data_IF_511827058146
#
_entry.id   IF_511827058146
#
_cell.length_a   1.000
_cell.length_b   1.000
_cell.length_c   1.000
_cell.angle_alpha   90.00
_cell.angle_beta   90.00
_cell.angle_gamma   90.00
#
_symmetry.space_group_name_H-M   'P 1'
#
loop_
_entity.id
_entity.type
_entity.pdbx_description
1 polymer ?
#
# COMPACT_ATOMS: atom_id res chain seq x y z
N UNK A 1 14.53 14.66 -41.58
CA UNK A 1 15.43 13.56 -40.94
C UNK A 1 15.68 13.81 -39.98
N UNK A 2 14.51 12.96 -38.90
CA UNK A 2 15.03 13.60 -36.98
C UNK A 2 16.72 13.38 -36.88
N UNK A 3 17.09 14.60 -36.36
CA UNK A 3 18.88 14.68 -35.84
C UNK A 3 18.74 13.54 -34.87
N UNK A 4 19.83 12.73 -35.17
CA UNK A 4 20.11 10.92 -34.09
C UNK A 4 19.97 11.66 -32.49
N UNK A 5 20.58 12.98 -32.33
CA UNK A 5 20.73 13.53 -31.14
C UNK A 5 19.21 13.65 -30.56
N UNK A 6 17.83 14.69 -31.24
CA UNK A 6 16.90 14.72 -30.62
C UNK A 6 15.87 13.24 -30.52
N UNK A 7 16.01 12.52 -31.25
CA UNK A 7 15.97 11.06 -31.12
C UNK A 7 16.08 10.49 -29.51
N UNK A 8 17.58 10.64 -28.98
CA UNK A 8 18.06 10.21 -27.92
C UNK A 8 17.66 10.66 -26.77
N UNK A 9 17.11 12.12 -27.14
CA UNK A 9 16.58 12.92 -25.77
C UNK A 9 14.84 12.42 -25.61
N UNK A 10 14.68 12.66 -26.75
CA UNK A 10 13.15 12.25 -26.74
C UNK A 10 12.94 11.10 -26.04
N UNK A 11 14.12 9.46 -26.62
CA UNK A 11 14.05 8.17 -25.69
C UNK A 11 14.46 8.56 -23.94
N UNK A 12 15.39 9.13 -23.56
CA UNK A 12 15.60 9.17 -22.18
C UNK A 12 14.07 10.03 -21.67
N UNK A 13 13.34 11.33 -22.33
CA UNK A 13 12.33 11.67 -21.76
C UNK A 13 11.34 11.08 -21.46
N UNK A 14 10.93 10.06 -22.52
CA UNK A 14 9.67 9.26 -22.33
C UNK A 14 10.47 7.92 -21.72
N UNK A 15 11.52 7.43 -21.27
CA UNK A 15 12.09 6.51 -19.95
C UNK A 15 11.50 7.19 -18.82
N UNK A 16 12.12 8.31 -18.99
CA UNK A 16 11.96 8.92 -17.30
C UNK A 16 10.02 9.02 -17.17
N UNK A 17 9.47 9.52 -17.98
CA UNK A 17 7.88 9.74 -17.83
C UNK A 17 7.41 8.48 -17.50
N UNK A 18 7.60 7.14 -18.16
CA UNK A 18 7.13 6.22 -18.03
C UNK A 18 7.76 5.45 -16.65
N UNK A 19 8.71 5.47 -16.30
CA UNK A 19 8.93 5.06 -14.94
C UNK A 19 8.23 6.00 -13.86
N UNK A 20 8.60 7.41 -13.68
CA UNK A 20 7.90 8.04 -12.59
C UNK A 20 5.86 7.75 -12.85
N UNK A 21 5.02 8.08 -13.92
CA UNK A 21 3.90 7.46 -14.38
C UNK A 21 3.72 6.06 -13.91
N UNK A 22 4.31 5.46 -13.99
CA UNK A 22 4.31 4.21 -13.86
C UNK A 22 4.35 3.40 -12.40
N UNK A 23 5.64 3.91 -11.94
CA UNK A 23 5.53 4.04 -10.30
C UNK A 23 4.61 4.94 -9.42
N UNK A 24 4.05 5.97 -9.86
CA UNK A 24 2.80 6.33 -9.61
C UNK A 24 1.51 5.41 -9.08
N UNK A 25 1.03 5.56 -10.32
CA UNK A 25 0.44 4.42 -10.58
C UNK A 25 0.32 3.06 -10.23
N UNK A 26 1.29 2.16 -9.79
CA UNK A 26 1.32 1.18 -9.32
C UNK A 26 1.07 1.34 -8.27
N UNK A 27 1.83 2.33 -7.63
CA UNK A 27 1.89 2.91 -5.79
C UNK A 27 0.47 2.78 -5.78
N UNK A 28 -0.22 3.48 -6.12
CA UNK A 28 -1.68 3.86 -5.71
C UNK A 28 -3.07 2.74 -6.11
N UNK A 29 -2.38 2.12 -7.39
CA UNK A 29 -2.98 0.51 -7.38
C UNK A 29 -3.12 -0.68 -6.31
N UNK A 30 -1.73 0.11 -5.70
CA UNK A 30 -1.27 -0.98 -4.54
C UNK A 30 -2.20 -0.86 -3.38
N UNK A 31 -1.70 0.34 -2.92
CA UNK A 31 -2.79 0.73 -2.06
C UNK A 31 -3.93 0.32 -1.75
N UNK A 32 -4.80 0.95 -3.16
CA UNK A 32 -6.61 0.77 -3.15
C UNK A 32 -6.72 -0.84 -3.41
N UNK A 33 -5.94 -1.26 -3.61
CA UNK A 33 -5.78 -3.55 -3.70
C UNK A 33 -5.69 -3.65 -1.90
N UNK A 34 -4.61 -2.77 -0.90
CA UNK A 34 -4.59 -3.79 0.20
C UNK A 34 -5.78 -3.01 1.29
N UNK A 35 -6.20 -2.09 0.83
CA UNK A 35 -7.36 -1.19 1.27
C UNK A 35 -8.99 -1.82 1.06
N UNK A 36 -9.22 -2.73 -0.14
CA UNK A 36 -10.19 -3.19 -0.61
C UNK A 36 -10.20 -4.68 0.51
N UNK A 37 -8.78 -5.00 0.33
CA UNK A 37 -8.52 -6.62 1.10
C UNK A 37 -7.82 -6.56 1.95
N UNK A 38 -8.08 -6.18 3.21
CA UNK A 38 -7.39 -5.45 4.16
C UNK A 38 -7.01 -7.27 4.92
N UNK A 39 -5.54 -7.24 4.75
CA UNK A 39 -5.11 -8.74 5.09
C UNK A 39 -5.40 -9.40 6.40
N UNK A 40 -5.40 -8.12 7.23
CA UNK A 40 -5.56 -8.36 9.33
C UNK A 40 -6.54 -9.50 9.17
N UNK A 41 -6.37 -10.70 9.70
CA UNK A 41 -7.57 -11.99 9.78
C UNK A 41 -7.68 -11.35 11.57
N UNK A 42 -8.08 -11.76 12.75
CA UNK A 42 -8.36 -12.33 14.13
C UNK A 42 -6.98 -12.85 14.48
N UNK A 43 -6.78 -14.07 13.33
CA UNK A 43 -5.28 -14.82 13.48
C UNK A 43 -3.94 -14.22 13.49
N UNK A 44 -3.96 -13.65 12.42
CA UNK A 44 -2.43 -12.28 12.25
C UNK A 44 -2.67 -11.52 13.91
N UNK A 45 -3.39 -10.86 13.71
CA UNK A 45 -3.74 -10.26 14.95
C UNK A 45 -3.31 -10.68 16.66
N UNK A 46 -3.85 -11.79 16.51
CA UNK A 46 -3.48 -12.69 17.91
C UNK A 46 -1.69 -12.98 17.64
N UNK A 47 -0.95 -13.48 16.91
CA UNK A 47 0.17 -14.44 16.91
C UNK A 47 1.14 -12.76 16.46
N UNK A 48 0.27 -11.37 15.80
CA UNK A 48 1.25 -10.27 16.52
C UNK A 48 0.94 -10.05 17.91
N UNK A 49 0.13 -9.79 18.44
CA UNK A 49 -0.20 -9.64 20.00
C UNK A 49 1.13 -10.79 21.12
N UNK A 50 0.49 -11.80 20.36
CA UNK A 50 1.46 -12.88 20.76
C UNK A 50 3.35 -12.85 20.64
N UNK A 51 3.54 -12.04 19.49
CA UNK A 51 5.01 -11.92 19.51
C UNK A 51 5.31 -11.07 20.39
N UNK A 52 4.75 -10.06 20.25
CA UNK A 52 5.04 -8.79 21.20
C UNK A 52 5.35 -9.25 23.29
N UNK A 53 4.92 -10.20 23.48
CA UNK A 53 4.92 -11.20 24.46
C UNK A 53 3.84 -10.20 25.38
N UNK A 54 2.37 -9.91 24.31
CA UNK A 54 1.09 -9.57 25.73
C UNK A 54 0.46 -10.70 25.11
N UNK A 55 -0.42 -11.09 26.15
CA UNK A 55 -1.36 -12.15 26.31
C UNK A 55 -2.69 -11.93 25.56
N UNK A 56 -2.99 -12.47 24.83
CA UNK A 56 -4.61 -11.61 24.10
C UNK A 56 -5.29 -11.73 24.62
N UNK A 57 -6.30 -11.45 25.32
CA UNK A 57 -7.32 -11.00 25.44
C UNK A 57 -8.58 -11.26 23.87
N UNK A 58 -9.29 -11.54 24.30
CA UNK A 58 -10.28 -11.57 23.29
C UNK A 58 -11.26 -10.40 23.16
N UNK A 59 -11.65 -9.71 23.84
CA UNK A 59 -12.40 -8.53 23.98
C UNK A 59 -10.99 -7.42 23.84
N UNK A 60 -9.86 -7.37 23.93
CA UNK A 60 -8.77 -6.55 23.84
C UNK A 60 -8.71 -6.95 22.03
N UNK A 61 -8.42 -8.13 21.48
CA UNK A 61 -8.32 -8.56 20.02
C UNK A 61 -9.23 -7.70 19.34
N UNK A 62 -10.61 -8.06 20.07
CA UNK A 62 -12.20 -7.67 18.95
C UNK A 62 -12.07 -5.90 18.82
N UNK A 63 -11.54 -5.21 19.55
CA UNK A 63 -11.69 -3.68 20.15
C UNK A 63 -9.77 -3.14 19.13
N UNK A 64 -9.21 -3.72 19.23
CA UNK A 64 -7.97 -3.42 17.84
C UNK A 64 -8.79 -3.91 16.75
N UNK A 65 -9.19 -4.91 16.53
CA UNK A 65 -9.74 -5.42 15.35
C UNK A 65 -10.69 -3.97 14.65
N UNK A 66 -11.67 -3.63 15.40
CA UNK A 66 -12.51 -2.13 15.44
C UNK A 66 -12.21 -1.25 15.03
N UNK A 67 -10.88 -0.21 16.10
CA UNK A 67 -9.82 0.59 15.78
C UNK A 67 -9.35 0.35 14.48
N UNK A 68 -8.24 -1.03 14.02
CA UNK A 68 -7.94 -0.93 12.70
C UNK A 68 -8.62 -0.45 11.72
N UNK A 69 -9.56 -1.51 11.37
CA UNK A 69 -10.97 -1.64 10.43
C UNK A 69 -11.23 0.42 10.25
N UNK A 70 -11.00 1.16 11.39
CA UNK A 70 -11.73 2.18 11.34
C UNK A 70 -10.46 3.22 10.99
N UNK A 71 -9.07 3.01 11.10
CA UNK A 71 -8.00 3.27 10.79
C UNK A 71 -7.67 3.29 8.85
N UNK A 72 -8.19 2.09 8.74
CA UNK A 72 -7.97 1.66 7.73
C UNK A 72 -9.15 2.47 6.23
N UNK A 73 -10.10 2.49 6.86
CA UNK A 73 -11.46 3.13 6.28
C UNK A 73 -10.77 4.54 6.16
N UNK A 74 -10.62 5.49 7.17
CA UNK A 74 -10.17 6.94 6.78
C UNK A 74 -8.76 7.33 6.29
N UNK A 75 -7.61 5.89 6.57
CA UNK A 75 -6.71 6.63 5.15
C UNK A 75 -6.97 6.77 4.09
N UNK A 76 -7.93 6.42 3.74
CA UNK A 76 -8.62 6.05 1.84
C UNK A 76 -9.03 7.38 1.49
N UNK A 77 -9.42 8.22 2.30
CA UNK A 77 -10.11 9.33 2.32
C UNK A 77 -9.29 10.71 2.45
N UNK A 78 -8.45 10.30 2.02
CA UNK A 78 -6.89 11.47 1.79
C UNK A 78 -6.49 11.67 1.09
#
# INVERSE_FOLDING_TARGET
>A
MISTWLAILIAVLTLIIGLVGGFFLARNSMKSYLAKNPPISEEMMKSMMMSMGQKPSQKKLNQMMAQMKQQSANSQKK
#
